data_IF_766225757437
#
_entry.id   IF_766225757437
#
_cell.length_a   1.000
_cell.length_b   1.000
_cell.length_c   1.000
_cell.angle_alpha   90.00
_cell.angle_beta   90.00
_cell.angle_gamma   90.00
#
_symmetry.space_group_name_H-M   'P 1'
#
loop_
_entity.id
_entity.type
_entity.pdbx_description
1 polymer ?
#
# COMPACT_ATOMS: atom_id res chain seq x y z
N UNK A 1 45.26 15.02 7.85
CA UNK A 1 44.38 14.75 8.95
C UNK A 1 42.95 14.84 9.16
N UNK A 2 42.83 16.09 8.99
CA UNK A 2 41.43 16.91 9.04
C UNK A 2 40.47 16.78 7.37
N UNK A 3 40.91 16.42 6.64
CA UNK A 3 40.03 16.20 5.45
C UNK A 3 39.59 14.82 5.30
N UNK A 4 40.12 13.68 6.31
CA UNK A 4 39.46 12.25 5.77
C UNK A 4 38.45 12.50 6.69
N UNK A 5 38.23 13.31 8.15
CA UNK A 5 37.40 13.69 9.28
C UNK A 5 36.10 13.93 8.41
N UNK A 6 36.17 15.10 7.74
CA UNK A 6 35.46 15.77 6.89
C UNK A 6 34.64 14.82 6.00
N UNK A 7 35.11 14.12 5.44
CA UNK A 7 34.34 12.60 4.46
C UNK A 7 33.44 11.75 4.73
N UNK A 8 34.67 11.71 6.20
CA UNK A 8 33.24 10.45 7.19
C UNK A 8 32.31 10.90 7.01
N UNK A 9 32.15 12.26 7.99
CA UNK A 9 30.71 12.98 8.39
C UNK A 9 29.77 13.45 7.12
N UNK A 10 30.34 13.82 6.12
CA UNK A 10 29.43 13.67 4.85
C UNK A 10 28.56 12.56 4.17
N UNK A 11 29.56 11.15 4.40
CA UNK A 11 28.80 9.93 4.27
C UNK A 11 27.84 9.32 4.99
N UNK A 12 27.61 9.58 6.25
CA UNK A 12 26.29 9.53 7.32
C UNK A 12 25.04 10.03 6.77
N UNK A 13 25.34 11.35 5.80
CA UNK A 13 24.23 12.35 5.33
C UNK A 13 23.40 10.84 4.58
N UNK A 14 22.82 10.01 4.29
CA UNK A 14 22.13 9.25 3.76
C UNK A 14 20.86 9.37 4.13
N UNK A 15 20.23 10.12 3.11
CA UNK A 15 18.55 10.58 3.08
C UNK A 15 18.18 8.90 3.39
N UNK A 16 17.44 9.34 4.29
CA UNK A 16 16.06 7.98 4.62
C UNK A 16 14.96 8.41 3.64
N UNK A 17 15.07 8.28 2.10
CA UNK A 17 14.09 8.65 1.25
C UNK A 17 12.60 7.83 1.36
N UNK A 18 11.64 8.48 2.98
CA UNK A 18 10.46 7.49 3.41
C UNK A 18 9.51 7.50 2.60
N UNK A 19 8.66 6.34 2.37
CA UNK A 19 8.11 5.98 1.16
C UNK A 19 6.80 6.38 2.18
N UNK A 20 6.34 7.40 2.62
CA UNK A 20 5.28 7.91 3.91
C UNK A 20 3.72 7.86 2.85
N UNK A 21 2.70 7.77 3.37
CA UNK A 21 1.63 7.26 3.02
C UNK A 21 0.44 7.30 4.08
N UNK A 22 -0.58 8.46 3.01
CA UNK A 22 -2.06 8.44 4.31
C UNK A 22 -2.95 7.26 3.57
N UNK A 23 -4.07 7.02 4.85
CA UNK A 23 -4.70 5.83 3.99
C UNK A 23 -6.06 7.04 4.38
N UNK A 24 -7.30 6.98 3.37
CA UNK A 24 -8.20 7.78 2.91
C UNK A 24 -9.56 6.95 3.00
N UNK A 25 -9.49 5.81 2.55
CA UNK A 25 -10.62 5.16 3.44
C UNK A 25 -10.19 3.51 2.84
N UNK A 26 -10.82 2.76 4.21
CA UNK A 26 -11.44 3.05 5.54
C UNK A 26 -10.52 3.61 5.95
N UNK A 27 -10.93 5.02 6.66
CA UNK A 27 -9.98 6.22 7.26
C UNK A 27 -9.29 5.86 8.30
N UNK A 28 -7.55 6.22 9.03
CA UNK A 28 -6.86 5.40 9.32
C UNK A 28 -7.09 5.56 10.75
N UNK A 29 -6.76 5.25 11.60
CA UNK A 29 -6.28 5.78 13.15
C UNK A 29 -6.34 7.48 13.48
N UNK A 30 -5.55 7.72 13.10
CA UNK A 30 -5.01 9.36 12.83
C UNK A 30 -4.06 9.52 11.93
N UNK A 31 -3.34 10.61 12.09
CA UNK A 31 -2.36 11.16 11.03
C UNK A 31 -0.85 10.51 12.19
N UNK A 32 -0.30 9.90 11.43
CA UNK A 32 1.10 9.03 12.17
C UNK A 32 2.12 9.97 10.91
N UNK A 33 1.71 10.57 10.28
CA UNK A 33 2.83 10.72 9.09
C UNK A 33 4.37 10.66 9.39
N UNK A 34 4.65 11.13 10.90
CA UNK A 34 6.19 11.50 11.69
C UNK A 34 6.24 10.12 12.46
N UNK A 35 5.29 9.24 12.42
CA UNK A 35 5.70 8.29 13.50
C UNK A 35 5.28 6.52 12.29
N UNK A 36 4.92 6.73 11.44
CA UNK A 36 5.06 5.65 10.89
C UNK A 36 6.01 4.52 10.90
N UNK A 37 7.25 4.70 11.50
CA UNK A 37 8.06 3.79 11.31
C UNK A 37 7.65 2.58 12.57
N UNK A 38 6.65 2.82 13.67
CA UNK A 38 6.43 2.76 14.88
C UNK A 38 5.54 1.38 14.83
N UNK A 39 5.93 0.09 14.97
CA UNK A 39 4.76 -1.26 14.78
C UNK A 39 3.87 -0.69 16.09
N UNK A 40 2.11 -1.17 15.40
CA UNK A 40 1.81 -2.00 14.60
C UNK A 40 1.42 -1.11 13.77
N UNK A 41 0.91 -0.17 13.99
CA UNK A 41 -0.12 1.21 13.39
C UNK A 41 0.71 2.46 13.37
N UNK A 42 1.92 2.82 13.03
CA UNK A 42 2.34 4.31 13.31
C UNK A 42 2.53 4.70 15.12
N UNK A 43 2.81 3.73 15.46
CA UNK A 43 1.92 3.79 17.42
C UNK A 43 0.75 4.49 17.75
N UNK A 44 -0.27 4.65 16.83
CA UNK A 44 -1.66 5.04 16.71
C UNK A 44 -2.58 4.04 17.74
N UNK A 45 -3.23 4.42 19.05
CA UNK A 45 -4.08 3.60 19.53
C UNK A 45 -5.15 3.30 18.96
N UNK A 46 -5.80 2.04 19.02
CA UNK A 46 -7.04 1.93 18.32
C UNK A 46 -8.27 2.56 18.78
N UNK A 47 -9.60 2.75 17.88
CA UNK A 47 -10.03 3.48 17.82
C UNK A 47 -11.49 3.49 17.89
N UNK A 48 -12.09 3.79 18.68
CA UNK A 48 -14.28 3.45 18.50
C UNK A 48 -14.13 3.49 17.75
N UNK A 49 -14.66 4.79 16.43
CA UNK A 49 -15.26 5.35 15.62
C UNK A 49 -14.81 4.11 14.17
N UNK A 50 -15.33 3.20 13.97
CA UNK A 50 -14.73 2.58 13.28
C UNK A 50 -15.47 2.54 12.10
N UNK A 51 -14.70 1.97 10.69
CA UNK A 51 -15.65 2.49 9.37
C UNK A 51 -16.84 0.82 8.98
N UNK A 52 -17.86 1.20 9.02
CA UNK A 52 -18.34 -0.28 8.12
C UNK A 52 -17.48 -0.84 7.16
N UNK A 53 -17.39 -2.07 6.62
CA UNK A 53 -16.50 -2.30 5.69
C UNK A 53 -17.25 -3.93 5.29
N UNK A 54 -17.87 -4.00 4.34
CA UNK A 54 -18.10 -5.33 3.67
C UNK A 54 -17.74 -6.67 4.28
N UNK A 55 -18.67 -7.98 4.51
CA UNK A 55 -18.54 -8.58 5.07
C UNK A 55 -17.78 -9.59 4.20
N UNK A 56 -18.21 -9.33 2.73
CA UNK A 56 -17.59 -9.92 1.88
C UNK A 56 -16.33 -9.54 1.08
N UNK A 57 -15.83 -8.25 1.64
CA UNK A 57 -14.45 -7.69 0.95
C UNK A 57 -14.81 -6.30 0.48
N UNK A 58 -14.32 -4.97 1.08
CA UNK A 58 -14.42 -3.85 0.34
C UNK A 58 -13.22 -3.25 -0.15
N UNK A 59 -13.19 -1.77 -0.43
CA UNK A 59 -12.17 -1.63 -0.98
C UNK A 59 -11.16 -0.29 -0.08
N UNK A 60 -10.07 -0.36 -0.65
CA UNK A 60 -8.97 0.45 0.65
C UNK A 60 -8.38 1.65 -0.32
N UNK A 61 -8.37 2.36 -0.10
CA UNK A 61 -7.92 3.02 -0.86
C UNK A 61 -6.97 4.60 0.26
N UNK A 62 -5.69 4.46 -0.61
CA UNK A 62 -4.53 5.00 -0.31
C UNK A 62 -3.65 6.00 -0.87
N UNK A 63 -2.73 6.69 0.28
CA UNK A 63 -1.95 8.25 -1.10
C UNK A 63 -0.33 7.98 -1.24
N UNK A 64 0.12 6.92 -1.41
CA UNK A 64 1.86 6.87 -1.41
C UNK A 64 2.32 8.21 -2.15
N UNK A 65 3.94 8.75 -1.24
CA UNK A 65 4.40 9.68 -1.27
C UNK A 65 5.21 9.84 -1.91
N UNK A 66 5.72 8.24 -2.32
CA UNK A 66 7.36 7.73 -3.28
C UNK A 66 7.08 7.20 -3.99
N UNK A 67 8.35 7.00 -4.90
CA UNK A 67 8.05 6.16 -6.32
C UNK A 67 8.07 5.07 -6.52
N UNK A 68 7.61 4.08 -5.01
CA UNK A 68 7.38 2.38 -5.37
C UNK A 68 7.59 2.10 -3.82
N UNK A 69 6.88 1.24 -3.07
CA UNK A 69 6.97 0.72 -2.17
C UNK A 69 6.66 -0.75 -2.06
N UNK A 70 7.23 -1.77 -1.72
CA UNK A 70 6.91 -2.73 -1.29
C UNK A 70 5.88 -2.92 -0.33
N UNK A 71 4.24 -3.12 -0.43
CA UNK A 71 3.22 -2.95 0.11
C UNK A 71 2.42 -4.27 0.26
N UNK A 72 1.94 -4.36 1.54
CA UNK A 72 1.12 -5.32 2.12
C UNK A 72 -0.05 -4.94 2.80
N UNK A 73 -1.38 -5.48 2.31
CA UNK A 73 -2.56 -5.72 3.18
C UNK A 73 -2.80 -6.85 4.20
N UNK A 74 -2.92 -6.99 5.07
CA UNK A 74 -2.92 -7.65 6.87
C UNK A 74 -4.08 -7.06 7.19
N UNK A 75 -4.67 -8.43 7.50
CA UNK A 75 -6.22 -7.93 8.67
C UNK A 75 -5.85 -8.69 10.42
N UNK A 76 -6.05 -8.22 11.19
CA UNK A 76 -6.40 -8.55 12.66
C UNK A 76 -7.62 -8.33 13.19
N UNK A 77 -7.81 -9.33 13.80
CA UNK A 77 -9.31 -9.46 14.43
C UNK A 77 -9.49 -8.98 15.87
N UNK A 78 -10.71 -8.23 16.16
CA UNK A 78 -10.48 -7.86 17.57
C UNK A 78 -10.78 -6.14 18.02
N UNK A 79 -10.60 -5.78 18.58
CA UNK A 79 -11.37 -4.33 19.09
C UNK A 79 -10.25 -3.79 20.18
N UNK A 80 -9.04 -3.75 20.49
CA UNK A 80 -8.19 -3.22 21.67
C UNK A 80 -6.79 -3.39 20.64
N UNK A 81 -5.86 -2.65 21.52
CA UNK A 81 -4.13 -3.16 21.42
C UNK A 81 -3.88 -3.80 21.36
N UNK A 82 -3.91 -4.96 21.34
CA UNK A 82 -3.56 -6.70 21.43
C UNK A 82 -4.11 -7.10 20.18
N UNK A 83 -4.66 -6.59 19.16
CA UNK A 83 -4.89 -6.87 17.57
C UNK A 83 -3.23 -7.36 17.05
N UNK A 84 -3.44 -8.93 16.74
CA UNK A 84 -2.21 -9.16 15.74
C UNK A 84 -2.90 -9.27 14.39
N UNK A 85 -2.09 -8.64 13.76
CA UNK A 85 -1.75 -8.87 12.37
C UNK A 85 -1.60 -9.97 11.47
N UNK A 86 -2.53 -11.51 11.69
CA UNK A 86 -1.94 -12.22 11.41
C UNK A 86 -2.28 -12.85 9.84
N UNK A 87 -3.50 -12.23 9.39
CA UNK A 87 -4.18 -12.49 7.89
C UNK A 87 -3.34 -11.89 7.22
N UNK A 88 -2.83 -12.14 6.34
CA UNK A 88 -2.04 -11.21 4.53
C UNK A 88 -3.06 -11.59 3.60
N UNK A 89 -4.18 -10.06 3.35
CA UNK A 89 -5.26 -9.99 2.34
C UNK A 89 -4.51 -9.91 1.12
N UNK A 90 -3.24 -8.56 1.07
CA UNK A 90 -3.05 -8.66 -0.23
C UNK A 90 -1.08 -9.23 -0.21
N UNK A 91 -0.79 -10.35 -0.80
CA UNK A 91 1.04 -10.45 -0.67
C UNK A 91 1.17 -9.22 -1.24
N UNK A 92 2.68 -9.69 -1.03
CA UNK A 92 3.90 -8.89 -1.32
C UNK A 92 3.16 -8.18 -2.99
N UNK A 93 3.25 -6.55 -2.93
CA UNK A 93 3.26 -6.09 -4.43
C UNK A 93 4.43 -5.39 -4.50
N UNK A 94 4.33 -4.73 -5.69
CA UNK A 94 5.60 -3.40 -6.08
C UNK A 94 4.48 -2.17 -6.18
N UNK A 95 4.15 -1.63 -5.22
CA UNK A 95 3.24 -0.29 -5.25
C UNK A 95 4.19 1.02 -6.58
N UNK A 96 3.76 1.10 -7.10
CA UNK A 96 4.62 2.17 -7.96
C UNK A 96 3.77 3.58 -8.53
N UNK A 97 4.50 4.67 -8.40
CA UNK A 97 4.02 5.86 -8.85
C UNK A 97 3.46 6.79 -7.20
N UNK A 98 3.40 8.29 -7.15
CA UNK A 98 2.80 8.94 -6.34
C UNK A 98 1.12 9.57 -6.63
N UNK A 99 0.87 9.36 -5.54
CA UNK A 99 -0.95 9.71 -5.68
C UNK A 99 -1.95 8.75 -5.58
N UNK A 100 -2.96 8.72 -5.92
CA UNK A 100 -4.45 7.66 -5.51
C UNK A 100 -3.22 6.23 -5.51
N UNK A 101 -3.71 5.73 -5.02
CA UNK A 101 -4.05 4.02 -5.27
C UNK A 101 -4.93 3.28 -4.28
N UNK A 102 -6.10 2.43 -4.91
CA UNK A 102 -7.23 2.03 -4.59
C UNK A 102 -7.46 0.50 -5.11
N UNK A 103 -7.66 -0.22 -4.19
CA UNK A 103 -8.27 -1.79 -4.03
C UNK A 103 -9.55 -1.12 -4.30
N UNK A 104 -10.81 -1.57 -5.08
CA UNK A 104 -12.00 -1.61 -5.67
C UNK A 104 -12.32 -2.51 -4.28
N UNK A 105 -11.87 -3.61 -4.55
CA UNK A 105 -12.32 -4.56 -3.66
C UNK A 105 -11.80 -5.88 -2.50
N UNK A 106 -11.44 -5.85 -1.89
CA UNK A 106 -9.93 -7.02 -1.47
C UNK A 106 -10.95 -7.94 -0.85
N UNK A 107 -11.17 -9.37 -1.25
CA UNK A 107 -12.01 -10.51 -0.43
C UNK A 107 -11.65 -10.69 0.58
N UNK A 108 -12.66 -11.10 1.54
CA UNK A 108 -12.17 -11.85 2.82
C UNK A 108 -12.24 -13.60 2.62
N UNK A 109 -11.35 -13.97 2.66
CA UNK A 109 -10.52 -15.99 2.90
C UNK A 109 -12.45 -16.07 3.84
N UNK A 110 -13.46 -16.75 3.05
CA UNK A 110 -14.24 -17.82 3.57
C UNK A 110 -14.13 -18.13 5.07
N UNK A 111 -12.85 -19.27 4.74
CA UNK A 111 -12.78 -19.92 6.21
C UNK A 111 -12.35 -19.33 8.14
N UNK A 112 -12.33 -17.20 7.29
CA UNK A 112 -12.23 -16.70 8.54
C UNK A 112 -13.66 -16.24 9.39
N UNK A 113 -15.04 -17.06 8.69
CA UNK A 113 -16.03 -17.24 9.43
C UNK A 113 -16.58 -15.72 10.03
N UNK A 114 -16.02 -14.73 9.40
CA UNK A 114 -16.63 -13.27 9.47
C UNK A 114 -17.91 -13.11 9.15
N UNK A 115 -18.38 -12.26 10.29
CA UNK A 115 -19.85 -12.16 10.75
C UNK A 115 -20.04 -10.86 10.57
N UNK A 116 -21.80 -10.06 10.21
CA UNK A 116 -22.40 -8.63 10.98
C UNK A 116 -21.66 -8.46 11.85
N UNK A 117 -21.15 -7.36 12.64
CA UNK A 117 -20.60 -7.09 13.87
C UNK A 117 -19.23 -7.16 14.19
N UNK A 118 -18.22 -8.30 13.41
CA UNK A 118 -17.15 -8.22 13.95
C UNK A 118 -15.97 -7.35 13.48
N UNK A 119 -15.30 -7.04 14.32
CA UNK A 119 -14.38 -5.86 15.03
C UNK A 119 -13.03 -6.34 14.52
N UNK A 120 -12.43 -5.86 13.80
CA UNK A 120 -11.21 -6.09 12.65
C UNK A 120 -10.40 -4.56 12.97
N UNK A 121 -8.63 -4.70 12.34
CA UNK A 121 -8.09 -4.04 11.98
C UNK A 121 -7.14 -4.33 10.75
N UNK A 122 -7.61 -3.27 9.52
CA UNK A 122 -6.43 -3.87 8.78
C UNK A 122 -5.40 -3.27 8.58
N UNK A 123 -3.94 -2.99 8.37
CA UNK A 123 -2.83 -2.73 8.00
C UNK A 123 -2.61 -2.73 6.94
N UNK A 124 -1.91 -1.28 6.81
CA UNK A 124 -1.40 -1.35 5.13
C UNK A 124 0.47 -1.18 5.70
N UNK A 125 1.29 -2.19 5.07
CA UNK A 125 2.40 -2.20 5.28
C UNK A 125 3.11 -1.84 3.92
N UNK A 126 4.31 -0.47 3.74
CA UNK A 126 5.18 -0.19 2.85
C UNK A 126 6.46 -0.44 3.62
N UNK A 127 7.41 -1.11 3.00
CA UNK A 127 8.94 -1.52 3.08
C UNK A 127 9.19 -0.62 1.78
N UNK A 128 10.43 -0.18 2.40
CA UNK A 128 11.35 0.47 1.35
C UNK A 128 12.87 -0.35 1.17
N UNK A 129 13.77 0.05 0.53
CA UNK A 129 14.80 -0.60 0.26
C UNK A 129 15.86 -1.07 1.06
N UNK A 130 15.83 -0.24 2.31
CA UNK A 130 16.42 -0.55 3.39
C UNK A 130 16.12 -1.56 4.42
N UNK A 131 14.67 -2.10 3.92
CA UNK A 131 14.07 -2.78 4.53
C UNK A 131 13.24 -2.34 5.95
N UNK A 132 13.21 -1.04 5.67
CA UNK A 132 12.52 -0.14 6.88
C UNK A 132 11.16 -0.25 6.25
N UNK A 133 9.89 -0.30 7.15
CA UNK A 133 8.93 -0.04 7.14
C UNK A 133 7.86 0.87 7.98
N UNK A 134 6.60 0.87 7.24
CA UNK A 134 6.10 2.35 7.44
C UNK A 134 4.58 1.74 7.50
N UNK A 135 4.02 2.00 8.39
CA UNK A 135 2.64 1.06 9.36
C UNK A 135 1.52 1.88 9.15
N UNK A 136 0.49 2.16 8.58
CA UNK A 136 -1.18 2.37 8.94
C UNK A 136 -2.01 1.63 9.22
N UNK A 137 -2.94 1.75 10.12
CA UNK A 137 -3.94 0.74 10.49
C UNK A 137 -5.26 1.74 10.58
N UNK A 138 -6.37 0.52 10.03
CA UNK A 138 -7.83 1.39 9.76
C UNK A 138 -8.73 0.86 10.41
N UNK A 139 -9.47 0.86 11.88
CA UNK A 139 -10.14 0.38 12.40
C UNK A 139 -11.78 0.03 11.74
N UNK A 140 -12.00 -1.01 11.40
CA UNK A 140 -12.88 -1.53 10.96
C UNK A 140 -14.48 -2.23 12.02
N UNK A 141 -15.85 -1.84 11.39
CA UNK A 141 -16.38 -3.45 12.15
C UNK A 141 -17.15 -3.84 10.64
N UNK A 142 -16.79 -5.00 10.38
CA UNK A 142 -17.70 -5.79 9.23
C UNK A 142 -19.42 -5.69 9.18
N UNK A 143 -19.34 -5.15 8.13
CA UNK A 143 -20.95 -5.49 8.17
C UNK A 143 -21.79 -6.18 6.71
N UNK A 144 -22.66 -6.46 6.56
CA UNK A 144 -23.61 -7.14 5.52
C UNK A 144 -24.50 -6.16 5.21
N UNK A 145 -24.18 -5.02 5.61
CA UNK A 145 -25.34 -3.49 4.93
C UNK A 145 -24.37 -2.15 5.49
N UNK A 146 -22.94 -2.42 4.83
CA UNK A 146 -22.58 -1.31 5.46
C UNK A 146 -22.79 0.33 4.96
N UNK A 147 -22.76 1.65 5.48
CA UNK A 147 -22.84 2.43 5.37
C UNK A 147 -22.17 3.35 5.08
N UNK A 148 -21.76 4.51 3.68
CA UNK A 148 -20.87 5.00 3.70
C UNK A 148 -19.59 4.61 3.01
N UNK A 149 -19.91 3.22 2.27
CA UNK A 149 -18.96 2.48 1.30
C UNK A 149 -17.99 4.31 0.35
N UNK A 150 -16.83 3.50 0.40
CA UNK A 150 -16.76 4.45 -0.85
C UNK A 150 -16.97 4.34 -2.25
N UNK A 151 -17.75 5.24 -2.80
CA UNK A 151 -18.21 5.00 -4.25
C UNK A 151 -17.12 4.62 -4.87
N UNK A 152 -17.87 4.18 -5.77
CA UNK A 152 -17.02 2.98 -6.90
C UNK A 152 -16.35 3.92 -7.91
N UNK A 153 -16.98 4.73 -8.35
CA UNK A 153 -16.14 6.12 -8.95
C UNK A 153 -15.15 6.86 -8.02
N UNK A 154 -15.50 6.73 -6.86
CA UNK A 154 -14.32 7.49 -5.75
C UNK A 154 -13.01 6.82 -5.85
N UNK A 155 -12.94 5.21 -6.03
CA UNK A 155 -11.95 4.04 -6.28
C UNK A 155 -10.79 4.17 -7.80
N UNK A 156 -10.37 5.25 -7.69
CA UNK A 156 -9.42 5.26 -8.89
C UNK A 156 -7.70 5.78 -8.63
N UNK A 157 -7.09 4.72 -9.25
CA UNK A 157 -5.77 5.04 -9.55
C UNK A 157 -5.35 6.05 -9.92
N UNK A 158 -4.56 6.82 -9.66
CA UNK A 158 -4.14 8.41 -10.25
C UNK A 158 -3.17 8.00 -11.72
N UNK A 159 -3.09 8.84 -12.67
CA UNK A 159 -2.29 8.39 -13.71
C UNK A 159 -0.25 7.68 -13.25
N UNK A 160 -0.05 6.77 -13.37
CA UNK A 160 1.02 6.67 -13.45
C UNK A 160 1.12 5.27 -11.94
N UNK A 161 -0.18 5.35 -11.06
CA UNK A 161 -0.19 4.69 -9.86
C UNK A 161 -0.54 3.57 -10.07
N UNK A 162 0.00 2.59 -9.46
CA UNK A 162 -0.44 1.14 -10.09
C UNK A 162 0.61 -0.26 -9.06
N UNK A 163 0.21 -1.59 -9.22
CA UNK A 163 0.80 -2.53 -8.73
C UNK A 163 1.39 -3.94 -9.29
N UNK A 164 2.61 -3.87 -9.27
CA UNK A 164 3.38 -4.97 -9.97
C UNK A 164 3.86 -6.48 -8.95
N UNK A 165 2.69 -7.21 -9.38
CA UNK A 165 3.11 -8.45 -7.94
C UNK A 165 4.90 -9.06 -8.00
N UNK A 166 5.24 -9.10 -7.24
CA UNK A 166 6.75 -9.86 -6.76
C UNK A 166 6.77 -11.32 -7.55
N UNK A 167 8.00 -11.55 -8.42
CA UNK A 167 7.85 -12.75 -8.95
C UNK A 167 9.00 -12.99 -8.82
N UNK A 168 9.17 -14.59 -8.82
CA UNK A 168 10.81 -14.75 -8.33
C UNK A 168 11.40 -14.88 -9.96
N UNK A 169 12.14 -14.35 -9.68
CA UNK A 169 13.28 -14.27 -10.96
C UNK A 169 13.40 -15.49 -11.44
N UNK A 170 13.52 -16.09 -13.24
CA UNK A 170 13.50 -17.76 -13.06
C UNK A 170 14.99 -17.99 -12.98
N UNK A 171 15.42 -19.40 -12.18
CA UNK A 171 16.97 -19.23 -12.14
C UNK A 171 17.36 -19.48 -13.83
N UNK A 172 18.00 -18.75 -13.97
CA UNK A 172 18.94 -19.19 -15.54
C UNK A 172 19.02 -20.23 -16.27
N UNK A 173 18.31 -19.47 -17.85
CA UNK A 173 18.41 -20.44 -18.73
C UNK A 173 17.22 -20.53 -19.56
N UNK A 174 17.13 -19.61 -20.71
CA UNK A 174 16.02 -19.53 -21.48
C UNK A 174 14.48 -20.21 -21.49
N UNK A 175 13.69 -18.37 -20.83
CA UNK A 175 12.52 -18.82 -20.75
C UNK A 175 11.86 -16.71 -21.09
N UNK A 176 11.18 -17.36 -22.11
CA UNK A 176 10.55 -15.79 -22.63
C UNK A 176 9.87 -15.24 -21.81
N UNK A 177 9.67 -13.95 -22.05
CA UNK A 177 9.28 -12.51 -21.74
C UNK A 177 7.84 -12.73 -20.99
N UNK A 178 7.68 -13.69 -19.91
CA UNK A 178 5.80 -13.83 -20.05
C UNK A 178 5.37 -12.24 -19.23
N UNK A 179 4.89 -11.59 -19.86
CA UNK A 179 3.89 -10.31 -19.45
C UNK A 179 3.85 -10.60 -18.20
N UNK A 180 4.00 -10.35 -16.41
CA UNK A 180 3.84 -10.34 -15.08
C UNK A 180 2.69 -9.11 -15.31
N UNK A 181 1.13 -10.47 -15.24
CA UNK A 181 -0.49 -9.62 -15.63
C UNK A 181 -0.36 -8.69 -14.78
N UNK A 182 -0.72 -7.69 -15.17
CA UNK A 182 -1.19 -6.00 -14.99
C UNK A 182 -2.35 -7.14 -14.05
N UNK A 183 -2.40 -6.31 -12.28
CA UNK A 183 -3.86 -6.40 -11.52
C UNK A 183 -4.78 -5.51 -12.33
N UNK A 184 -5.62 -5.57 -13.58
CA UNK A 184 -5.96 -5.15 -14.62
C UNK A 184 -7.97 -5.33 -13.71
N UNK A 185 -8.55 -5.01 -13.58
CA UNK A 185 -9.99 -5.13 -13.47
C UNK A 185 -10.53 -3.94 -14.52
N UNK A 186 -11.28 -5.56 -15.64
CA UNK A 186 -11.08 -4.41 -16.71
C UNK A 186 -12.83 -3.78 -16.48
N UNK A 187 -13.27 -2.11 -16.37
CA UNK A 187 -14.33 -2.04 -17.15
C UNK A 187 -13.81 -1.46 -18.61
N UNK A 188 -14.46 -2.20 -19.86
CA UNK A 188 -14.29 -1.40 -21.23
C UNK A 188 -15.25 -0.97 -21.61
N UNK A 189 -14.51 0.42 -21.75
CA UNK A 189 -15.27 1.44 -23.22
C UNK A 189 -14.62 2.45 -23.11
N UNK A 190 -14.40 2.91 -24.14
CA UNK A 190 -13.78 2.64 -25.25
C UNK A 190 -13.38 4.06 -26.21
N UNK A 191 -12.23 4.01 -26.91
CA UNK A 191 -11.67 4.87 -28.00
C UNK A 191 -10.72 5.92 -27.96
N UNK A 192 -9.75 5.65 -28.80
CA UNK A 192 -8.53 7.27 -28.47
C UNK A 192 -7.09 6.64 -28.70
N UNK A 193 -6.80 6.11 -29.85
CA UNK A 193 -5.11 5.85 -30.31
C UNK A 193 -4.96 7.47 -30.04
N UNK A 194 -3.61 7.59 -30.14
CA UNK A 194 -2.10 8.68 -30.15
C UNK A 194 -1.44 8.33 -29.74
N UNK A 195 0.03 8.02 -30.81
CA UNK A 195 1.62 8.26 -30.52
C UNK A 195 2.55 8.31 -29.21
N UNK A 196 3.45 7.76 -29.51
CA UNK A 196 4.62 7.56 -29.43
C UNK A 196 5.93 8.65 -29.28
N UNK A 197 5.97 9.19 -28.13
CA UNK A 197 7.73 9.82 -28.20
C UNK A 197 8.02 9.47 -26.72
N UNK A 198 9.45 9.25 -27.12
CA UNK A 198 10.58 8.92 -26.33
C UNK A 198 11.23 10.49 -26.85
N UNK A 199 11.76 10.59 -25.00
CA UNK A 199 12.95 11.32 -24.72
C UNK A 199 13.75 10.76 -24.04
N UNK A 200 14.94 10.55 -24.63
CA UNK A 200 16.35 10.56 -23.90
C UNK A 200 16.76 11.84 -23.38
N UNK A 201 17.09 11.63 -22.26
CA UNK A 201 17.94 12.75 -22.00
C UNK A 201 19.17 12.32 -21.40
N UNK A 202 20.22 11.95 -21.22
CA UNK A 202 21.74 12.07 -20.68
C UNK A 202 22.00 13.55 -20.00
N UNK A 203 22.55 13.00 -19.03
CA UNK A 203 22.68 14.17 -18.54
C UNK A 203 24.22 13.82 -17.54
N UNK A 204 25.68 14.36 -18.20
CA UNK A 204 26.47 14.02 -18.08
C UNK A 204 27.28 14.94 -16.65
N UNK A 205 27.61 14.46 -16.25
CA UNK A 205 28.94 15.06 -14.88
C UNK A 205 28.89 16.94 -15.55
N UNK A 206 29.09 17.68 -14.09
CA UNK A 206 29.80 18.39 -13.50
C UNK A 206 29.49 18.11 -11.97
#
# INVERSE_FOLDING_TARGET
>A
MFTTQLLVLLAFGMSIVSAHFRVEYPYWRGDSFKSQYTRPCGGVNVTTNRTQWPVDGGAILFKPTHHWALTYVNLGLGDDDSIIFNYTLVQAFNQTGNGTFCFPKIPIPADLGIRDGTNASLQIVQASTNGAALYNCMDITFSSSPRNVLAQDMCVNSTGVGGVAITSAPASGEGKLSSGGAISNAGVSGMGATALLAMVVASLLI
#
